data_IF_272082445535
#
_entry.id   IF_272082445535
#
_cell.length_a   1.000
_cell.length_b   1.000
_cell.length_c   1.000
_cell.angle_alpha   90.00
_cell.angle_beta   90.00
_cell.angle_gamma   90.00
#
_symmetry.space_group_name_H-M   'P 1'
#
loop_
_entity.id
_entity.type
_entity.pdbx_description
1 polymer ?
#
# COMPACT_ATOMS: atom_id res chain seq x y z
N UNK A 1 -13.55 7.89 -7.13
CA UNK A 1 -12.53 8.84 -7.11
C UNK A 1 -11.28 8.83 -7.41
N UNK A 2 -10.46 7.90 -6.71
CA UNK A 2 -9.22 8.12 -6.96
C UNK A 2 -8.31 7.45 -8.31
N UNK A 3 -9.09 6.18 -8.37
CA UNK A 3 -8.66 5.48 -9.65
C UNK A 3 -8.97 6.03 -10.98
N UNK A 4 -10.40 6.85 -11.29
CA UNK A 4 -10.30 7.51 -12.61
C UNK A 4 -9.44 8.45 -12.01
N UNK A 5 -8.82 9.50 -11.25
CA UNK A 5 -7.90 10.55 -11.87
C UNK A 5 -6.70 9.92 -12.10
N UNK A 6 -6.18 8.58 -11.84
CA UNK A 6 -5.03 7.90 -12.20
C UNK A 6 -4.91 7.17 -13.80
N UNK A 7 -6.41 6.74 -14.16
CA UNK A 7 -7.01 5.97 -15.02
C UNK A 7 -5.87 6.48 -16.63
N UNK A 8 -5.32 5.64 -17.17
CA UNK A 8 -4.35 5.78 -17.88
C UNK A 8 -3.18 6.02 -17.94
N UNK A 9 -2.48 6.70 -16.88
CA UNK A 9 -1.52 6.90 -16.28
C UNK A 9 -0.33 5.93 -16.04
N UNK A 10 1.12 5.89 -15.99
CA UNK A 10 1.85 4.95 -15.90
C UNK A 10 2.56 5.63 -14.59
N UNK A 11 3.15 4.61 -14.17
CA UNK A 11 4.11 5.46 -12.46
C UNK A 11 4.71 3.76 -12.07
N UNK A 12 6.69 4.72 -12.31
CA UNK A 12 7.79 4.04 -11.62
C UNK A 12 7.38 3.68 -9.74
N UNK A 13 6.35 4.73 -9.35
CA UNK A 13 6.75 4.80 -8.36
C UNK A 13 5.45 3.93 -7.27
N UNK A 14 4.92 3.29 -6.39
CA UNK A 14 4.09 3.13 -5.62
C UNK A 14 2.77 3.89 -5.89
N UNK A 15 1.38 3.88 -5.70
CA UNK A 15 0.55 4.45 -5.39
C UNK A 15 0.53 4.60 -3.74
N UNK A 16 0.09 5.50 -2.68
CA UNK A 16 0.42 5.86 -1.96
C UNK A 16 -1.26 6.21 -1.01
N UNK A 17 -2.19 5.44 0.03
CA UNK A 17 -2.97 5.87 0.41
C UNK A 17 -2.59 6.87 1.97
N UNK A 18 -2.65 8.10 1.78
CA UNK A 18 -2.31 8.86 3.00
C UNK A 18 -4.04 9.38 3.87
N UNK A 19 -3.42 9.16 5.04
CA UNK A 19 -4.42 9.50 6.49
C UNK A 19 -3.48 9.76 7.55
N UNK A 20 -3.74 10.98 7.18
CA UNK A 20 -3.21 11.80 8.38
C UNK A 20 -4.60 12.37 9.13
N UNK A 21 -5.86 12.44 9.28
CA UNK A 21 -6.45 13.77 9.46
C UNK A 21 -7.10 12.65 11.20
N UNK A 22 -7.24 13.62 11.97
CA UNK A 22 -7.43 14.02 13.58
C UNK A 22 -8.91 13.42 13.87
N UNK A 23 -9.86 13.23 12.96
CA UNK A 23 -11.07 13.30 12.81
C UNK A 23 -11.19 11.79 12.35
N UNK A 24 -9.89 11.13 11.25
CA UNK A 24 -10.42 9.85 10.52
C UNK A 24 -9.93 8.94 12.16
N UNK A 25 -9.02 9.38 12.58
CA UNK A 25 -8.08 8.57 13.82
C UNK A 25 -8.92 8.61 15.14
N UNK A 26 -9.95 9.48 14.83
CA UNK A 26 -11.07 10.11 16.19
C UNK A 26 -11.98 8.53 15.93
N UNK A 27 -12.03 7.73 14.81
CA UNK A 27 -12.57 6.69 14.66
C UNK A 27 -12.27 5.19 15.32
N UNK A 28 -10.93 5.33 15.82
CA UNK A 28 -10.23 4.14 16.45
C UNK A 28 -9.73 3.14 15.64
N UNK A 29 -9.14 2.28 15.88
CA UNK A 29 -7.86 1.81 15.10
C UNK A 29 -8.57 0.73 14.58
N UNK A 30 -9.88 0.14 14.80
CA UNK A 30 -10.62 -1.17 13.76
C UNK A 30 -10.89 -0.21 12.96
N UNK A 31 -11.60 0.55 12.96
CA UNK A 31 -12.67 1.23 11.76
C UNK A 31 -11.37 2.03 10.32
N UNK A 32 -10.52 3.03 11.57
CA UNK A 32 -9.33 3.24 10.73
C UNK A 32 -8.55 2.47 9.82
N UNK A 33 -8.35 1.34 10.22
CA UNK A 33 -7.89 0.05 9.71
C UNK A 33 -8.78 -0.60 8.47
N UNK A 34 -10.14 -0.68 8.89
CA UNK A 34 -11.30 -0.96 7.78
C UNK A 34 -11.12 -0.14 6.47
N UNK A 35 -10.86 1.15 6.81
CA UNK A 35 -11.01 2.20 5.58
C UNK A 35 -9.91 2.12 5.28
N UNK A 36 -8.30 1.82 5.45
CA UNK A 36 -7.38 1.80 4.76
C UNK A 36 -7.40 0.61 4.37
N UNK A 37 -8.20 -0.71 4.52
CA UNK A 37 -8.09 -2.02 4.01
C UNK A 37 -8.72 -1.96 2.23
N UNK A 38 -9.87 -1.25 2.42
CA UNK A 38 -10.83 -1.08 1.67
C UNK A 38 -10.36 -0.05 0.70
N UNK A 39 -9.71 0.91 1.23
CA UNK A 39 -8.62 1.34 0.15
C UNK A 39 -7.42 0.64 -0.93
N UNK A 40 -6.64 0.11 -0.11
CA UNK A 40 -5.73 -0.90 -0.44
C UNK A 40 -6.17 -1.40 -1.38
N UNK A 41 -6.92 -2.85 -0.97
CA UNK A 41 -7.78 -3.62 -1.71
C UNK A 41 -8.11 -3.21 -3.00
N UNK A 42 -8.87 -2.20 -3.12
CA UNK A 42 -9.54 -1.78 -4.64
C UNK A 42 -8.31 -1.39 -5.22
N UNK A 43 -7.46 -0.65 -4.69
CA UNK A 43 -6.39 0.13 -5.66
C UNK A 43 -5.46 -1.61 -6.21
N UNK A 44 -5.19 -2.19 -5.50
CA UNK A 44 -4.19 -3.50 -5.37
C UNK A 44 -5.57 -4.34 -6.78
N UNK A 45 -6.13 -4.54 -6.69
CA UNK A 45 -7.94 -4.98 -7.80
C UNK A 45 -7.19 -4.45 -8.67
N UNK A 46 -7.15 -2.98 -8.81
CA UNK A 46 -7.19 -2.38 -10.16
C UNK A 46 -5.60 -2.39 -10.93
N UNK A 47 -4.88 -2.71 -10.13
CA UNK A 47 -3.29 -3.55 -10.94
C UNK A 47 -2.80 -2.54 -11.08
N UNK A 48 -2.89 -1.93 -9.54
CA UNK A 48 -1.38 -0.91 -8.99
C UNK A 48 -0.78 -1.33 -7.68
N UNK A 49 1.01 -1.18 -7.72
CA UNK A 49 1.24 -0.92 -6.77
C UNK A 49 0.87 -0.33 -5.72
N UNK A 50 0.42 -0.60 -4.46
CA UNK A 50 -0.12 0.31 -3.15
C UNK A 50 0.55 -0.13 -2.06
N UNK A 51 0.99 1.26 -1.39
CA UNK A 51 1.00 1.25 -0.32
C UNK A 51 -0.24 2.21 0.76
N UNK A 52 0.79 1.73 2.32
CA UNK A 52 0.25 3.24 3.17
C UNK A 52 1.09 3.88 3.42
N UNK A 53 0.94 6.02 3.26
CA UNK A 53 1.63 6.32 3.94
C UNK A 53 1.26 6.77 5.64
N UNK A 54 2.01 7.06 6.49
CA UNK A 54 1.65 7.12 7.80
C UNK A 54 2.71 7.48 8.86
N UNK A 55 2.65 8.34 9.88
CA UNK A 55 3.56 8.83 10.63
C UNK A 55 3.38 7.37 11.63
N UNK A 56 4.68 7.34 12.31
CA UNK A 56 5.37 6.24 13.18
C UNK A 56 4.10 6.09 14.37
N UNK A 57 3.61 7.00 14.76
CA UNK A 57 2.48 7.30 15.44
C UNK A 57 0.74 6.64 15.11
N UNK A 58 0.65 7.39 14.29
CA UNK A 58 -0.19 6.26 13.92
C UNK A 58 -0.26 4.51 13.18
N UNK A 59 1.22 4.56 12.44
CA UNK A 59 1.20 3.34 12.11
C UNK A 59 1.26 2.18 13.75
N UNK A 60 1.43 2.85 15.02
CA UNK A 60 1.96 2.28 16.06
C UNK A 60 0.38 2.01 16.60
N UNK A 61 -0.30 3.04 16.57
CA UNK A 61 -1.36 3.07 17.43
C UNK A 61 -2.67 2.83 16.54
N UNK A 62 -2.98 3.16 15.44
CA UNK A 62 -4.31 2.87 14.12
C UNK A 62 -4.40 2.25 13.50
N UNK A 63 -3.12 1.55 13.00
CA UNK A 63 -3.19 0.79 11.81
C UNK A 63 -2.79 -0.42 12.15
N UNK A 64 -3.85 -1.92 11.69
CA UNK A 64 -3.54 -3.21 12.09
C UNK A 64 -2.62 -3.57 11.63
N UNK A 65 -1.61 -4.74 12.43
CA UNK A 65 -0.24 -5.42 11.40
C UNK A 65 -0.51 -6.22 10.37
N UNK A 66 -1.80 -6.48 10.00
CA UNK A 66 -1.83 -7.57 8.88
C UNK A 66 -1.45 -6.27 7.23
N UNK A 67 -1.93 -5.35 7.63
CA UNK A 67 -1.73 -3.61 6.98
C UNK A 67 -0.17 -3.58 6.60
N UNK A 68 0.10 -3.80 7.90
CA UNK A 68 1.82 -3.13 7.56
C UNK A 68 2.49 -4.23 7.26
N UNK A 69 1.87 -5.55 7.16
CA UNK A 69 2.59 -6.71 6.38
C UNK A 69 2.49 -7.41 5.32
N UNK A 70 1.90 -7.21 4.82
CA UNK A 70 1.25 -7.35 3.45
C UNK A 70 1.15 -6.00 2.18
N UNK A 71 1.45 -4.76 2.81
CA UNK A 71 1.42 -3.04 2.04
C UNK A 71 3.02 -2.92 2.55
N UNK A 72 3.72 -2.14 1.53
CA UNK A 72 4.75 -1.37 1.99
C UNK A 72 4.10 -0.38 2.36
N UNK A 73 5.05 0.03 3.56
CA UNK A 73 4.78 1.39 4.16
C UNK A 73 6.02 2.40 3.79
N UNK A 74 5.11 3.36 3.47
CA UNK A 74 6.03 5.08 3.97
C UNK A 74 6.04 5.64 5.19
N UNK A 75 6.86 5.61 5.97
CA UNK A 75 6.91 6.27 7.24
C UNK A 75 7.41 7.13 7.26
N UNK A 76 6.42 8.05 7.57
CA UNK A 76 6.60 9.71 8.10
C UNK A 76 7.23 9.30 9.59
N UNK A 77 8.21 10.05 10.07
CA UNK A 77 9.28 9.68 11.28
C UNK A 77 10.54 11.02 11.15
N UNK A 78 10.41 12.24 11.48
CA UNK A 78 11.38 13.28 11.50
C UNK A 78 11.96 13.43 12.61
N UNK A 79 13.08 12.47 13.00
CA UNK A 79 13.86 12.05 13.84
C UNK A 79 15.52 11.33 12.77
N UNK A 80 16.99 12.09 13.43
CA UNK A 80 18.04 11.57 12.74
C UNK A 80 17.76 9.82 12.39
N UNK A 81 17.46 9.18 13.56
CA UNK A 81 17.27 7.65 13.78
C UNK A 81 15.92 7.59 14.25
N UNK A 82 14.93 6.66 13.40
CA UNK A 82 14.12 5.80 14.15
C UNK A 82 14.18 5.01 14.42
N UNK A 83 13.24 5.15 15.81
CA UNK A 83 12.68 3.43 16.47
C UNK A 83 11.43 2.96 16.45
N UNK A 84 11.34 3.23 14.97
CA UNK A 84 9.56 2.33 14.10
C UNK A 84 10.69 1.11 13.39
N UNK A 85 10.01 0.02 14.44
CA UNK A 85 10.78 -1.47 14.12
C UNK A 85 9.71 -1.95 13.22
N UNK A 86 9.02 -1.64 12.68
CA UNK A 86 7.57 -2.30 11.28
C UNK A 86 9.06 -1.74 9.96
N UNK A 87 8.60 -2.47 9.18
CA UNK A 87 9.46 -2.72 7.94
C UNK A 87 8.97 -1.14 7.25
N UNK A 88 9.40 -0.62 6.08
CA UNK A 88 9.31 0.41 5.33
C UNK A 88 10.20 0.40 4.44
N UNK A 89 9.41 0.40 2.96
CA UNK A 89 9.91 0.70 1.77
C UNK A 89 10.24 2.44 1.49
N UNK A 90 9.73 3.55 2.11
CA UNK A 90 9.82 5.09 2.09
C UNK A 90 9.98 5.76 3.03
N UNK A 91 11.42 6.36 4.10
CA UNK A 91 10.94 7.08 5.10
C UNK A 91 11.26 8.69 4.80
N UNK A 92 10.35 8.92 4.95
CA UNK A 92 10.03 11.09 5.24
C UNK A 92 10.62 11.33 6.34
N UNK A 93 11.61 11.83 6.68
CA UNK A 93 13.10 11.97 7.42
C UNK A 93 13.12 13.49 7.62
N UNK A 94 12.24 14.41 7.32
CA UNK A 94 11.93 15.73 7.40
C UNK A 94 10.58 16.18 6.36
N UNK A 95 9.87 17.29 6.66
CA UNK A 95 9.11 18.14 6.48
C UNK A 95 9.45 19.34 6.40
N UNK A 96 10.73 20.40 6.42
CA UNK A 96 11.36 21.40 6.73
C UNK A 96 12.90 21.59 5.46
N UNK A 97 13.12 19.93 4.78
CA UNK A 97 13.91 19.86 3.65
C UNK A 97 14.02 21.28 2.82
N UNK A 98 15.43 21.31 2.49
CA UNK A 98 15.64 22.41 1.09
C UNK A 98 16.16 21.90 0.06
N UNK A 99 15.69 22.09 -1.25
CA UNK A 99 16.16 21.42 -2.48
C UNK A 99 16.14 22.37 -3.43
N UNK A 100 17.16 22.61 -3.77
CA UNK A 100 17.25 23.46 -5.06
C UNK A 100 16.20 23.63 -6.25
N UNK A 101 15.58 24.21 -6.34
CA UNK A 101 14.54 24.40 -7.20
C UNK A 101 12.87 24.83 -6.23
N UNK A 102 13.12 23.96 -5.42
CA UNK A 102 11.39 24.52 -4.73
C UNK A 102 11.80 25.26 -3.67
N UNK A 103 10.56 26.45 -3.47
CA UNK A 103 10.66 27.38 -2.72
C UNK A 103 9.88 27.36 -1.76
N UNK A 104 10.01 27.11 -0.06
CA UNK A 104 9.97 26.72 0.66
C UNK A 104 10.35 25.51 1.59
N UNK A 105 9.63 25.22 2.26
CA UNK A 105 10.19 24.16 2.77
C UNK A 105 9.22 22.81 1.87
N UNK A 106 10.33 21.36 2.03
CA UNK A 106 9.94 20.29 1.49
C UNK A 106 10.18 18.96 2.10
N UNK A 107 8.88 18.01 1.82
CA UNK A 107 9.91 17.06 2.47
C UNK A 107 10.37 16.25 2.10
N UNK A 108 11.50 15.91 2.83
CA UNK A 108 12.63 14.90 2.38
C UNK A 108 12.59 13.56 2.81
N UNK A 109 12.56 12.48 1.42
CA UNK A 109 12.52 10.71 1.38
C UNK A 109 13.54 10.34 1.06
N UNK A 110 13.84 9.49 1.68
CA UNK A 110 14.86 8.13 1.59
C UNK A 110 13.91 6.85 1.23
N UNK A 111 14.19 6.07 -0.31
CA UNK A 111 13.31 5.28 -0.86
C UNK A 111 14.72 4.02 -0.94
N UNK A 112 14.02 3.33 0.10
CA UNK A 112 15.13 2.17 0.17
C UNK A 112 14.66 0.87 -0.85
N UNK A 113 14.05 0.41 -1.46
CA UNK A 113 13.44 0.03 -2.36
C UNK A 113 13.35 0.35 -3.86
N UNK A 114 13.93 -0.57 -4.93
CA UNK A 114 14.32 -0.69 -6.12
C UNK A 114 12.25 -0.55 -6.76
N UNK A 115 11.66 0.09 -6.43
CA UNK A 115 10.06 0.61 -6.82
C UNK A 115 10.00 0.38 -8.67
N UNK A 116 10.94 0.64 -9.06
CA UNK A 116 10.38 0.79 -10.66
C UNK A 116 10.93 -0.50 -10.87
N UNK A 117 11.54 -1.26 -10.65
CA UNK A 117 12.22 -2.52 -10.88
C UNK A 117 11.54 -3.82 -10.60
N UNK A 118 10.75 -3.21 -9.35
CA UNK A 118 9.45 -4.53 -8.62
C UNK A 118 8.70 -4.01 -9.81
N UNK A 119 8.27 -2.53 -9.64
CA UNK A 119 6.43 -2.74 -10.63
C UNK A 119 6.69 -3.10 -12.34
N UNK A 120 7.77 -2.80 -12.69
CA UNK A 120 7.50 -3.01 -14.25
C UNK A 120 7.66 -4.64 -14.14
N UNK A 121 8.71 -5.36 -13.65
CA UNK A 121 8.96 -7.01 -13.83
C UNK A 121 7.33 -7.90 -13.81
N UNK A 122 6.39 -6.79 -12.95
CA UNK A 122 4.86 -7.30 -12.37
C UNK A 122 4.25 -6.46 -13.46
N UNK A 123 4.47 -6.37 -14.40
CA UNK A 123 3.63 -4.85 -15.35
C UNK A 123 2.15 -4.19 -14.29
N UNK A 124 2.67 -3.79 -13.06
CA UNK A 124 1.52 -3.47 -12.97
C UNK A 124 1.62 -1.84 -12.75
N UNK A 125 0.79 -0.91 -12.58
CA UNK A 125 0.99 0.52 -12.70
C UNK A 125 0.92 0.75 -14.03
N UNK A 126 0.03 0.27 -15.03
CA UNK A 126 -0.15 1.18 -16.17
C UNK A 126 0.72 0.04 -16.70
N UNK A 127 2.26 -0.27 -16.83
CA UNK A 127 3.22 -1.17 -17.27
C UNK A 127 2.86 -2.22 -17.69
N UNK A 128 1.63 -2.84 -17.63
CA UNK A 128 0.87 -4.50 -18.32
C UNK A 128 -0.10 -3.90 -19.15
N UNK A 129 -0.64 -5.53 -19.39
CA UNK A 129 -2.07 -5.06 -20.53
C UNK A 129 -2.61 -4.43 -19.25
N UNK A 130 -3.70 -3.78 -20.21
CA UNK A 130 -4.83 -3.15 -19.39
C UNK A 130 -5.81 -4.30 -19.01
N UNK A 131 -6.07 -4.41 -17.47
CA UNK A 131 -7.27 -5.41 -17.09
C UNK A 131 -8.43 -5.36 -18.10
N UNK A 132 -8.88 -6.23 -18.35
CA UNK A 132 -10.18 -6.61 -19.07
C UNK A 132 -11.06 -6.10 -17.78
N UNK A 133 -11.97 -5.15 -17.85
CA UNK A 133 -12.87 -4.09 -17.20
C UNK A 133 -13.65 -5.62 -16.66
N UNK A 134 -13.31 -5.57 -15.38
CA UNK A 134 -13.56 -6.43 -14.02
C UNK A 134 -15.26 -6.08 -14.04
N UNK A 135 -16.41 -6.96 -14.03
CA UNK A 135 -17.71 -6.10 -13.49
C UNK A 135 -17.59 -5.91 -12.65
N UNK A 136 -18.04 -4.61 -12.23
CA UNK A 136 -17.98 -4.25 -10.68
C UNK A 136 -19.03 -5.23 -9.80
N UNK A 137 -18.03 -6.35 -9.05
CA UNK A 137 -18.72 -7.16 -7.82
C UNK A 137 -18.08 -6.39 -6.89
N UNK A 138 -18.87 -5.22 -6.43
CA UNK A 138 -19.13 -4.94 -5.53
C UNK A 138 -20.14 -5.99 -4.62
N UNK A 139 -19.77 -7.19 -4.31
CA UNK A 139 -20.74 -8.33 -3.17
C UNK A 139 -19.58 -8.66 -2.70
N UNK A 140 -20.40 -8.26 -0.80
CA UNK A 140 -19.57 -9.13 0.35
C UNK A 140 -19.96 -10.55 -0.06
N UNK A 141 -19.24 -11.21 -0.65
CA UNK A 141 -18.94 -12.90 -0.62
C UNK A 141 -17.64 -12.92 0.18
N UNK A 142 -18.11 -13.35 1.72
CA UNK A 142 -17.76 -14.12 1.93
C UNK A 142 -16.98 -15.09 1.35
N UNK A 143 -15.32 -15.25 0.90
CA UNK A 143 -14.72 -16.53 0.03
C UNK A 143 -15.12 -17.25 1.35
N UNK A 144 -15.50 -18.31 1.51
CA UNK A 144 -15.77 -19.59 2.27
C UNK A 144 -14.55 -20.61 1.79
N UNK A 145 -14.08 -20.81 1.18
CA UNK A 145 -13.18 -21.24 0.26
C UNK A 145 -12.37 -20.52 -0.90
N UNK A 146 -11.35 -20.83 -1.02
CA UNK A 146 -10.22 -20.35 -1.38
C UNK A 146 -9.19 -21.87 -1.89
N UNK A 147 -9.00 -21.72 -3.26
CA UNK A 147 -7.95 -22.79 -4.28
C UNK A 147 -6.64 -22.15 -4.31
N UNK A 148 -5.64 -23.01 -3.30
CA UNK A 148 -4.30 -22.97 -3.37
C UNK A 148 -3.67 -23.50 -4.47
N UNK A 149 -2.83 -23.07 -5.13
CA UNK A 149 -1.48 -24.06 -5.81
C UNK A 149 -0.56 -23.89 -5.40
N UNK A 150 0.13 -24.85 -4.59
CA UNK A 150 1.62 -24.65 -4.28
C UNK A 150 2.59 -25.94 -4.87
N UNK A 151 4.01 -24.99 -5.01
CA UNK A 151 4.60 -26.09 -5.50
C UNK A 151 5.90 -25.71 -5.22
N UNK A 152 6.61 -27.02 -4.79
CA UNK A 152 7.49 -27.38 -3.70
C UNK A 152 8.52 -28.01 -4.79
N UNK A 153 9.70 -27.93 -5.00
CA UNK A 153 10.35 -28.43 -5.95
C UNK A 153 9.65 -28.64 -7.30
N UNK A 154 9.88 -29.28 -8.03
CA UNK A 154 9.14 -30.26 -9.46
C UNK A 154 7.37 -30.60 -8.80
N UNK A 155 7.32 -30.96 -7.73
CA UNK A 155 6.14 -31.20 -7.37
C UNK A 155 5.09 -30.06 -6.85
N UNK A 156 3.79 -29.88 -7.77
CA UNK A 156 2.34 -29.45 -7.65
C UNK A 156 1.59 -29.77 -6.50
N UNK A 157 0.66 -29.20 -5.54
CA UNK A 157 0.19 -29.30 -4.43
C UNK A 157 -1.07 -28.47 -5.13
N UNK A 158 -2.64 -28.95 -4.77
CA UNK A 158 -3.61 -28.17 -5.04
C UNK A 158 -4.52 -28.73 -3.88
N UNK A 159 -4.94 -27.76 -3.33
CA UNK A 159 -5.96 -28.02 -2.29
C UNK A 159 -6.74 -26.67 -2.37
N UNK A 160 -8.15 -26.94 -1.32
CA UNK A 160 -8.94 -26.08 -0.93
C UNK A 160 -9.39 -25.63 0.50
N UNK A 161 -8.72 -24.46 0.89
CA UNK A 161 -8.55 -24.09 2.35
C UNK A 161 -10.21 -23.45 2.25
N UNK A 162 -10.92 -23.94 3.46
CA UNK A 162 -12.49 -23.74 3.51
C UNK A 162 -12.10 -23.03 5.27
N UNK A 163 -12.40 -21.42 4.96
CA UNK A 163 -12.83 -21.11 6.20
C UNK A 163 -14.05 -21.86 6.97
N UNK A 164 -13.55 -22.14 8.42
CA UNK A 164 -14.29 -23.00 9.56
C UNK A 164 -15.65 -21.80 10.05
#
# INVERSE_FOLDING_TARGET
>A
MFLSVIKGKQFEMPVYFDLEEKKQFDLGKEQVSAIMRAFLKKVESAGYFVGLYGSASSLNTHTADDIKSWYTIWLAHWVDQTNYSGTYGIWQHSEKGKVAGINGNVDLDICYKDFPTIIKSKGLNGWGKAPEPTPDKSEDKQDTAVTATIKIGNDTYKGTLVKA
#
